data_IF_376874120874
#
_entry.id   IF_376874120874
#
_cell.length_a   1.000
_cell.length_b   1.000
_cell.length_c   1.000
_cell.angle_alpha   90.00
_cell.angle_beta   90.00
_cell.angle_gamma   90.00
#
_symmetry.space_group_name_H-M   'P 1'
#
loop_
_entity.id
_entity.type
_entity.pdbx_description
1 polymer ?
#
# COMPACT_ATOMS: atom_id res chain seq x y z
N UNK A 1 -36.66 -34.73 -37.92
CA UNK A 1 -35.07 -34.30 -38.41
C UNK A 1 -35.11 -32.73 -38.17
N UNK A 2 -36.24 -31.98 -38.28
CA UNK A 2 -35.80 -30.45 -37.86
C UNK A 2 -35.93 -30.36 -35.79
N UNK A 3 -36.49 -31.06 -35.39
CA UNK A 3 -36.45 -30.74 -34.05
C UNK A 3 -34.72 -31.54 -33.35
N UNK A 4 -34.04 -32.35 -34.23
CA UNK A 4 -32.67 -32.92 -33.49
C UNK A 4 -31.57 -31.70 -34.25
N UNK A 5 -31.37 -31.15 -34.81
CA UNK A 5 -30.71 -30.37 -35.28
C UNK A 5 -31.19 -29.02 -34.74
N UNK A 6 -32.17 -28.62 -34.09
CA UNK A 6 -32.13 -27.59 -33.32
C UNK A 6 -31.81 -27.82 -31.71
N UNK A 7 -32.04 -28.97 -31.43
CA UNK A 7 -31.24 -30.07 -29.88
C UNK A 7 -30.03 -29.60 -30.04
N UNK A 8 -29.42 -30.12 -31.34
CA UNK A 8 -27.78 -30.13 -31.21
C UNK A 8 -27.16 -28.94 -31.18
N UNK A 9 -27.47 -27.77 -32.27
CA UNK A 9 -27.52 -26.82 -31.80
C UNK A 9 -27.43 -25.96 -30.73
N UNK A 10 -28.62 -26.32 -29.87
CA UNK A 10 -28.78 -25.96 -28.71
C UNK A 10 -27.89 -26.54 -27.73
N UNK A 11 -27.71 -27.58 -27.92
CA UNK A 11 -26.25 -28.79 -26.86
C UNK A 11 -24.79 -27.88 -27.58
N UNK A 12 -24.90 -27.80 -28.39
CA UNK A 12 -23.37 -27.08 -29.05
C UNK A 12 -23.26 -25.54 -28.25
N UNK A 13 -24.50 -24.82 -28.21
CA UNK A 13 -24.78 -23.04 -27.87
C UNK A 13 -24.54 -23.18 -25.92
N UNK A 14 -24.81 -24.10 -25.43
CA UNK A 14 -24.64 -25.04 -24.18
C UNK A 14 -22.83 -24.76 -23.47
N UNK A 15 -22.60 -25.93 -24.66
CA UNK A 15 -21.77 -26.22 -24.26
C UNK A 15 -20.31 -25.22 -24.76
N UNK A 16 -20.41 -24.13 -25.39
CA UNK A 16 -19.70 -22.68 -25.58
C UNK A 16 -19.69 -22.13 -24.78
N UNK A 17 -21.34 -22.05 -24.21
CA UNK A 17 -21.55 -20.69 -22.98
C UNK A 17 -20.92 -21.55 -21.99
N UNK A 18 -20.56 -22.96 -21.38
CA UNK A 18 -19.49 -23.66 -20.14
C UNK A 18 -18.38 -23.38 -20.56
N UNK A 19 -17.85 -23.19 -21.78
CA UNK A 19 -16.69 -23.15 -22.09
C UNK A 19 -15.78 -21.61 -21.44
N UNK A 20 -17.01 -20.63 -22.09
CA UNK A 20 -16.82 -18.99 -22.08
C UNK A 20 -16.79 -19.06 -20.07
N UNK A 21 -17.74 -19.85 -19.70
CA UNK A 21 -17.96 -19.26 -18.57
C UNK A 21 -16.61 -20.07 -17.71
N UNK A 22 -15.90 -20.70 -18.08
CA UNK A 22 -14.89 -21.89 -17.01
C UNK A 22 -13.53 -20.35 -17.89
N UNK A 23 -13.76 -19.78 -18.61
CA UNK A 23 -12.60 -19.13 -19.19
C UNK A 23 -12.39 -18.05 -18.48
N UNK A 24 -13.70 -17.32 -18.36
CA UNK A 24 -14.29 -16.11 -17.17
C UNK A 24 -13.38 -16.54 -15.99
N UNK A 25 -14.03 -17.90 -15.58
CA UNK A 25 -13.32 -18.06 -13.81
C UNK A 25 -11.85 -17.97 -13.99
N UNK A 26 -11.20 -18.74 -14.86
CA UNK A 26 -10.10 -18.44 -14.59
C UNK A 26 -9.43 -17.29 -15.01
N UNK A 27 -10.25 -16.19 -15.83
CA UNK A 27 -9.31 -14.60 -16.06
C UNK A 27 -9.39 -13.76 -14.56
N UNK A 28 -10.85 -14.51 -13.82
CA UNK A 28 -10.93 -13.92 -12.60
C UNK A 28 -9.99 -13.99 -11.22
N UNK A 29 -9.83 -15.48 -11.71
CA UNK A 29 -8.89 -16.08 -10.75
C UNK A 29 -7.89 -15.43 -10.76
N UNK A 30 -6.99 -14.90 -11.47
CA UNK A 30 -5.80 -14.50 -12.49
C UNK A 30 -5.72 -13.23 -11.78
N UNK A 31 -7.07 -12.40 -12.62
CA UNK A 31 -6.91 -11.01 -12.11
C UNK A 31 -6.68 -11.13 -10.42
N UNK A 32 -7.72 -11.71 -9.32
CA UNK A 32 -7.16 -11.57 -8.34
C UNK A 32 -6.00 -11.89 -7.70
N UNK A 33 -5.39 -12.82 -8.22
CA UNK A 33 -3.69 -13.28 -7.62
C UNK A 33 -3.04 -12.47 -8.19
N UNK A 34 -3.34 -11.17 -8.84
CA UNK A 34 -2.70 -9.97 -9.24
C UNK A 34 -2.85 -8.91 -8.14
N UNK A 35 -4.26 -9.08 -8.15
CA UNK A 35 -4.51 -7.89 -7.14
C UNK A 35 -4.18 -8.05 -5.80
N UNK A 36 -4.20 -9.42 -5.03
CA UNK A 36 -2.73 -9.56 -4.04
C UNK A 36 -1.83 -9.36 -3.82
N UNK A 37 -0.99 -10.06 -4.84
CA UNK A 37 0.41 -9.51 -5.11
C UNK A 37 0.56 -8.11 -5.03
N UNK A 38 -0.21 -7.49 -5.75
CA UNK A 38 0.15 -6.03 -5.98
C UNK A 38 0.05 -5.33 -4.40
N UNK A 39 -0.92 -5.91 -3.69
CA UNK A 39 -1.79 -5.93 -2.27
C UNK A 39 -0.43 -5.98 -1.02
N UNK A 40 0.11 -7.26 -1.68
CA UNK A 40 0.89 -7.59 -0.84
C UNK A 40 2.40 -6.81 -0.99
N UNK A 41 2.78 -6.24 -2.22
CA UNK A 41 3.93 -5.57 -2.75
C UNK A 41 3.64 -4.08 -2.25
N UNK A 42 2.50 -3.58 -2.02
CA UNK A 42 2.25 -2.20 -1.38
C UNK A 42 2.34 -2.00 -0.35
N UNK A 43 1.65 -3.21 0.67
CA UNK A 43 2.25 -3.42 2.21
C UNK A 43 3.53 -3.57 2.38
N UNK A 44 4.25 -4.20 1.56
CA UNK A 44 5.66 -4.20 1.54
C UNK A 44 6.40 -2.57 1.90
N UNK A 45 6.32 -2.03 0.37
CA UNK A 45 6.95 -0.77 0.20
C UNK A 45 6.39 0.01 1.43
N UNK A 46 5.23 0.07 1.37
CA UNK A 46 4.76 1.36 2.79
C UNK A 46 5.30 0.60 4.24
N UNK A 47 5.74 -0.41 4.66
CA UNK A 47 6.81 -0.64 5.97
C UNK A 47 7.95 -0.53 5.78
N UNK A 48 8.49 0.06 4.50
CA UNK A 48 9.93 -0.06 4.30
C UNK A 48 9.87 1.73 4.73
N UNK A 49 8.46 2.40 3.81
CA UNK A 49 8.77 3.52 4.04
C UNK A 49 8.51 3.93 5.38
N UNK A 50 7.70 3.45 6.17
CA UNK A 50 7.67 3.82 7.42
C UNK A 50 8.60 3.52 8.23
N UNK A 51 9.49 2.19 8.45
CA UNK A 51 10.99 2.22 8.70
C UNK A 51 11.62 3.29 8.66
N UNK A 52 11.64 3.41 7.49
CA UNK A 52 12.55 5.18 6.88
C UNK A 52 12.20 6.29 7.39
N UNK A 53 10.74 6.53 7.71
CA UNK A 53 10.53 8.15 8.07
C UNK A 53 10.68 8.17 9.84
N UNK A 54 10.62 6.65 10.27
CA UNK A 54 11.25 6.63 11.82
C UNK A 54 12.55 7.06 11.62
N UNK A 55 13.75 6.58 11.07
CA UNK A 55 14.95 6.90 11.22
C UNK A 55 14.80 8.40 10.17
N UNK A 56 14.10 9.05 10.27
CA UNK A 56 14.66 10.33 9.72
C UNK A 56 14.31 11.21 10.70
N UNK A 57 13.00 10.50 11.27
CA UNK A 57 12.75 11.66 12.37
C UNK A 57 13.80 11.65 13.85
N UNK A 58 14.01 10.43 14.05
CA UNK A 58 15.05 10.08 15.21
C UNK A 58 16.11 11.35 14.94
N UNK A 59 16.71 11.54 13.52
CA UNK A 59 17.87 12.19 12.93
C UNK A 59 17.47 13.44 13.06
N UNK A 60 16.28 13.78 13.32
CA UNK A 60 16.01 15.45 13.58
C UNK A 60 15.55 15.70 15.07
N UNK A 61 15.11 14.29 15.83
CA UNK A 61 14.81 14.75 17.26
C UNK A 61 16.60 14.70 17.88
N UNK A 62 17.43 14.24 17.29
CA UNK A 62 19.05 14.61 17.44
C UNK A 62 19.49 15.62 17.33
N UNK A 63 19.11 15.99 15.96
CA UNK A 63 19.72 17.76 14.87
C UNK A 63 19.32 18.62 16.42
N UNK A 64 17.59 18.29 16.61
CA UNK A 64 16.87 19.55 17.64
C UNK A 64 17.69 19.74 18.60
N UNK A 65 18.14 18.67 18.78
CA UNK A 65 18.26 18.74 20.85
C UNK A 65 20.26 19.17 20.49
N UNK A 66 20.75 18.93 19.57
CA UNK A 66 21.72 19.31 19.13
C UNK A 66 21.84 20.83 19.24
N UNK A 67 21.01 21.64 18.43
CA UNK A 67 20.78 22.57 18.00
C UNK A 67 20.63 23.47 18.90
N UNK A 68 19.27 22.62 19.60
CA UNK A 68 18.90 23.75 21.32
C UNK A 68 19.57 23.60 22.23
N UNK A 69 20.81 22.54 22.30
CA UNK A 69 21.91 23.01 22.93
C UNK A 69 23.00 24.58 22.47
N UNK A 70 23.22 24.82 21.10
CA UNK A 70 24.08 25.82 21.13
C UNK A 70 23.10 27.01 21.06
N UNK A 71 21.90 26.73 21.28
CA UNK A 71 20.95 27.84 20.87
C UNK A 71 20.75 28.76 22.40
N UNK A 72 20.56 28.14 23.21
CA UNK A 72 21.06 28.56 24.97
C UNK A 72 21.89 28.90 25.38
N UNK A 73 23.32 28.03 24.45
CA UNK A 73 24.74 28.69 24.51
C UNK A 73 25.27 29.86 24.02
N UNK A 74 23.99 30.14 23.31
CA UNK A 74 24.05 31.62 22.35
C UNK A 74 25.34 31.24 20.95
N UNK A 75 25.33 30.07 20.98
CA UNK A 75 26.99 29.85 19.27
C UNK A 75 25.48 29.27 18.29
N UNK A 76 24.04 29.85 18.19
CA UNK A 76 23.63 29.92 16.91
C UNK A 76 22.75 30.62 16.97
N UNK A 77 21.80 31.21 15.70
CA UNK A 77 20.57 32.03 15.57
C UNK A 77 19.52 31.41 16.02
N UNK A 78 18.51 32.24 16.21
CA UNK A 78 16.96 31.61 16.35
C UNK A 78 16.54 31.02 14.98
N UNK A 79 17.37 32.07 13.96
CA UNK A 79 16.76 31.39 12.40
C UNK A 79 17.35 29.27 12.53
N UNK A 80 18.50 29.45 12.89
CA UNK A 80 18.97 27.70 12.72
C UNK A 80 17.67 26.88 13.75
N UNK A 81 17.75 27.45 14.71
CA UNK A 81 16.83 26.91 15.67
C UNK A 81 15.32 26.51 14.93
N UNK A 82 14.98 27.50 14.53
CA UNK A 82 13.65 27.27 14.36
C UNK A 82 13.68 26.49 12.40
N UNK A 83 14.44 27.04 12.12
CA UNK A 83 14.68 25.79 11.11
C UNK A 83 14.67 24.57 11.68
N UNK A 84 15.76 24.03 11.95
CA UNK A 84 16.03 22.46 13.11
C UNK A 84 14.15 21.64 13.96
N UNK A 85 14.14 23.01 14.59
CA UNK A 85 12.14 22.80 14.65
C UNK A 85 11.06 21.85 13.60
N UNK A 86 11.32 22.80 12.81
CA UNK A 86 10.59 23.04 11.49
C UNK A 86 11.07 21.90 10.77
N UNK A 87 12.24 21.24 10.98
CA UNK A 87 12.69 19.76 9.96
C UNK A 87 12.13 19.32 11.09
N UNK A 88 12.06 18.77 12.37
CA UNK A 88 11.60 17.94 13.10
C UNK A 88 10.13 17.41 12.99
N UNK A 89 8.96 19.03 12.91
CA UNK A 89 7.93 18.77 12.92
C UNK A 89 7.65 18.26 11.71
N UNK A 90 8.05 18.59 10.45
CA UNK A 90 7.95 17.69 8.79
C UNK A 90 8.46 16.73 8.95
N UNK A 91 9.03 15.93 10.03
CA UNK A 91 9.85 14.44 9.89
C UNK A 91 8.27 14.07 10.92
N UNK A 92 8.21 14.27 11.71
CA UNK A 92 7.02 13.70 12.88
C UNK A 92 5.62 13.34 11.32
N UNK A 93 5.95 14.84 10.89
CA UNK A 93 3.61 14.58 10.00
C UNK A 93 4.25 13.42 9.13
N UNK A 94 5.36 13.35 8.40
CA UNK A 94 5.74 12.40 7.37
C UNK A 94 5.76 10.96 7.85
N UNK A 95 6.14 10.69 9.15
CA UNK A 95 6.23 9.36 9.98
C UNK A 95 5.12 8.94 10.04
N UNK A 96 3.96 9.86 10.57
CA UNK A 96 2.61 9.71 10.42
C UNK A 96 1.87 9.12 9.33
N UNK A 97 2.24 9.76 8.11
CA UNK A 97 1.31 9.58 7.18
C UNK A 97 2.10 8.22 6.63
N UNK A 98 3.44 7.95 7.08
CA UNK A 98 3.50 6.67 6.28
C UNK A 98 3.24 5.74 7.14
N UNK A 99 3.10 5.83 8.93
CA UNK A 99 2.54 4.98 9.63
C UNK A 99 1.03 4.68 9.13
N UNK A 100 0.04 5.58 9.24
CA UNK A 100 -1.40 5.38 8.63
C UNK A 100 -1.45 4.61 6.92
N UNK A 101 -0.48 5.04 5.97
CA UNK A 101 -0.74 4.54 4.95
C UNK A 101 0.12 3.22 5.31
N UNK A 102 0.65 2.55 5.65
CA UNK A 102 0.62 1.10 5.94
C UNK A 102 -0.13 0.18 6.57
N UNK A 103 -0.66 0.57 7.76
CA UNK A 103 -2.00 0.57 8.51
C UNK A 103 -2.64 0.22 7.16
N UNK A 104 -3.15 1.19 6.18
CA UNK A 104 -4.22 1.11 5.24
C UNK A 104 -3.71 -0.28 4.55
N UNK A 105 -2.71 -0.41 4.55
CA UNK A 105 -2.42 -1.16 3.02
C UNK A 105 -2.47 -2.55 4.02
N UNK A 106 -2.42 -3.00 5.24
CA UNK A 106 -2.02 -4.03 5.73
C UNK A 106 -3.40 -4.36 5.75
N UNK A 107 -4.32 -3.55 6.19
CA UNK A 107 -6.09 -3.55 6.38
C UNK A 107 -6.41 -4.43 4.93
N UNK A 108 -5.68 -3.39 3.85
CA UNK A 108 -6.46 -4.04 2.53
C UNK A 108 -5.69 -5.53 2.23
N UNK A 109 -4.52 -6.06 2.63
CA UNK A 109 -4.16 -7.62 3.09
C UNK A 109 -4.90 -8.45 3.47
N UNK A 110 -4.79 -7.56 4.77
CA UNK A 110 -6.17 -8.86 5.56
C UNK A 110 -7.36 -9.26 4.96
N UNK A 111 -7.72 -7.84 4.06
CA UNK A 111 -9.27 -8.15 3.30
C UNK A 111 -9.37 -9.01 2.78
N UNK A 112 -8.17 -9.39 1.79
CA UNK A 112 -7.84 -10.15 0.70
C UNK A 112 -8.04 -11.54 1.00
N UNK A 113 -7.07 -11.79 2.38
CA UNK A 113 -7.10 -13.10 3.23
C UNK A 113 -8.28 -13.60 3.58
N UNK A 114 -9.39 -12.85 4.31
CA UNK A 114 -10.52 -13.30 4.60
C UNK A 114 -11.63 -13.10 3.49
N UNK A 115 -11.17 -13.23 2.21
CA UNK A 115 -11.92 -13.79 1.04
C UNK A 115 -11.37 -14.87 0.03
N UNK A 116 -10.48 -15.31 0.72
CA UNK A 116 -9.80 -16.49 0.09
C UNK A 116 -10.33 -17.64 1.59
#
# INVERSE_FOLDING_TARGET
IYDKNQTTTRVKQQKLALENARLDLEQQKKDLRKEIDQAYFNARNAYAEQQAAEKAEQSTVEALRYTTQKYEAGRCSLYEYQEARNNHLQAQSTRLQAQYNYLFRLRILQYYQGVL
#
